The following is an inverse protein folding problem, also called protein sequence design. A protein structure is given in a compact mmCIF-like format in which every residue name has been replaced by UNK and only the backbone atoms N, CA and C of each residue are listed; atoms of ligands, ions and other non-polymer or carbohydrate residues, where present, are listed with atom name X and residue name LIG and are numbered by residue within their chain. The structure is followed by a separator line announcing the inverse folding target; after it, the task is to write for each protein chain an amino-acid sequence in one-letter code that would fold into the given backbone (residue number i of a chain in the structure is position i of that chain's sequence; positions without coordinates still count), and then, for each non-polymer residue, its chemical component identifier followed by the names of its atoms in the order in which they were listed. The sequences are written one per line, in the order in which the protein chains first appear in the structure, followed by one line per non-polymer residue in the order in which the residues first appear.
data_IF_226543623651
#
_entry.id   IF_226543623651
#
_cell.length_a   1.000
_cell.length_b   1.000
_cell.length_c   1.000
_cell.angle_alpha   90.00
_cell.angle_beta   90.00
_cell.angle_gamma   90.00
#
_symmetry.space_group_name_H-M   'P 1'
#
loop_
_entity.id
_entity.type
_entity.pdbx_description
1 polymer ?
#
# COMPACT_ATOMS: atom_id res chain seq x y z
N UNK A 1 7.72 20.36 -4.02
CA UNK A 1 7.25 18.94 -5.12
C UNK A 1 5.52 19.44 -5.75
N UNK A 2 5.21 18.99 -7.12
CA UNK A 2 4.50 19.71 -7.32
C UNK A 2 3.08 18.32 -7.58
N UNK A 3 1.51 19.52 -7.17
CA UNK A 3 1.04 18.22 -7.15
C UNK A 3 0.59 16.92 -8.32
N UNK A 4 0.97 17.34 -9.27
CA UNK A 4 1.54 15.55 -10.28
C UNK A 4 2.19 15.00 -9.93
N UNK A 5 3.39 15.52 -8.67
CA UNK A 5 4.53 14.90 -8.64
C UNK A 5 4.03 13.64 -7.50
N UNK A 6 3.50 14.10 -6.31
CA UNK A 6 2.74 13.45 -5.20
C UNK A 6 1.81 12.47 -5.87
N UNK A 7 0.98 12.81 -6.71
CA UNK A 7 -0.22 11.74 -7.28
C UNK A 7 0.06 11.06 -8.38
N UNK A 8 1.98 11.11 -8.71
CA UNK A 8 2.27 9.88 -9.17
C UNK A 8 3.24 8.96 -8.62
N UNK A 9 3.21 9.66 -7.23
CA UNK A 9 3.84 8.98 -6.17
C UNK A 9 3.35 7.75 -5.50
N UNK A 10 2.22 8.71 -4.88
CA UNK A 10 0.67 7.84 -4.80
C UNK A 10 0.60 6.46 -5.29
N UNK A 11 -0.05 6.69 -6.24
CA UNK A 11 0.12 5.69 -7.51
C UNK A 11 0.87 4.98 -7.29
N UNK A 12 2.68 5.18 -7.45
CA UNK A 12 3.18 4.28 -7.09
C UNK A 12 3.14 3.32 -5.71
N UNK A 13 3.04 4.04 -4.69
CA UNK A 13 2.97 4.09 -3.50
C UNK A 13 1.94 2.56 -3.32
N UNK A 14 1.24 2.82 -3.64
CA UNK A 14 -0.46 2.26 -3.41
C UNK A 14 -0.36 0.99 -4.29
N UNK A 15 0.54 1.14 -5.48
CA UNK A 15 0.60 -0.25 -6.72
C UNK A 15 1.88 -1.09 -6.04
N UNK A 16 3.30 -0.80 -5.42
CA UNK A 16 3.96 -1.32 -4.81
C UNK A 16 3.43 -2.50 -3.64
N UNK A 17 2.88 -1.89 -3.03
CA UNK A 17 2.04 -2.17 -1.27
C UNK A 17 0.86 -3.13 -2.03
N UNK A 18 -0.04 -2.90 -2.92
CA UNK A 18 -0.86 -4.08 -3.64
C UNK A 18 -0.51 -5.25 -3.96
N UNK A 19 0.61 -5.01 -4.66
CA UNK A 19 1.28 -6.04 -5.89
C UNK A 19 1.62 -6.88 -4.25
N UNK A 20 2.88 -6.89 -3.59
CA UNK A 20 2.56 -7.06 -2.32
C UNK A 20 1.77 -7.86 -1.36
N UNK A 21 0.81 -7.23 -1.02
CA UNK A 21 -0.66 -7.97 -0.86
C UNK A 21 -1.04 -9.28 -1.56
N UNK A 22 -0.80 -8.70 -2.71
CA UNK A 22 -1.06 -10.22 -3.66
C UNK A 22 -0.43 -11.02 -3.51
N UNK A 23 1.03 -11.19 -3.84
CA UNK A 23 2.41 -12.13 -3.86
C UNK A 23 1.78 -12.76 -2.20
N UNK A 24 1.50 -12.37 -1.60
CA UNK A 24 1.41 -12.40 -0.11
C UNK A 24 0.24 -13.92 0.39
N UNK A 25 -0.84 -13.25 -0.62
CA UNK A 25 -2.17 -13.71 -0.22
C UNK A 25 -2.53 -15.20 -1.78
N UNK A 26 -1.10 -15.39 -2.60
CA UNK A 26 -1.32 -15.85 -3.68
C UNK A 26 -0.93 -17.65 -3.34
N UNK A 27 -2.17 -18.22 -3.57
CA UNK A 27 -1.78 -19.62 -3.31
C UNK A 27 -0.81 -20.56 -4.26
N UNK A 28 -0.36 -19.72 -5.44
CA UNK A 28 0.90 -20.40 -5.99
C UNK A 28 2.21 -20.51 -5.33
N UNK A 29 2.42 -19.88 -4.03
CA UNK A 29 3.56 -19.94 -3.39
C UNK A 29 3.89 -20.90 -2.23
N UNK A 30 2.63 -20.55 -1.36
CA UNK A 30 2.80 -21.62 -0.41
C UNK A 30 1.25 -22.19 0.38
N UNK A 31 1.05 -23.89 0.13
CA UNK A 31 -0.01 -23.89 0.33
C UNK A 31 -1.46 -23.87 1.64
N UNK A 32 -0.46 -23.30 2.77
CA UNK A 32 -1.40 -22.71 3.94
C UNK A 32 -1.33 -21.43 3.80
N UNK A 33 -2.17 -21.08 3.04
CA UNK A 33 -2.10 -19.64 2.28
C UNK A 33 -2.77 -18.75 3.81
N UNK A 34 -3.27 -19.04 4.97
CA UNK A 34 -3.67 -18.43 5.81
C UNK A 34 -2.95 -19.05 7.61
N UNK A 35 -1.96 -18.29 7.68
CA UNK A 35 -1.02 -17.85 8.81
C UNK A 35 -1.52 -16.84 9.70
N UNK A 36 -1.41 -17.09 11.24
CA UNK A 36 -1.32 -15.52 11.68
C UNK A 36 -0.18 -14.60 11.13
N UNK A 37 0.58 -14.72 10.70
CA UNK A 37 1.60 -14.13 10.60
C UNK A 37 1.37 -13.50 9.47
N UNK A 38 0.95 -14.18 7.91
CA UNK A 38 0.35 -13.32 6.70
C UNK A 38 -0.75 -12.23 7.34
N UNK A 39 -2.02 -12.73 8.41
CA UNK A 39 -2.77 -11.69 8.48
C UNK A 39 -2.39 -10.46 9.34
N UNK A 40 -1.28 -10.74 10.19
CA UNK A 40 -0.51 -9.32 11.24
C UNK A 40 -0.10 -8.55 9.99
N UNK A 41 1.03 -9.26 9.35
CA UNK A 41 1.78 -8.63 7.72
C UNK A 41 0.75 -7.66 6.95
N UNK A 42 -0.10 -8.07 6.76
CA UNK A 42 -1.26 -7.58 5.66
C UNK A 42 -1.91 -6.66 6.84
N UNK A 43 -2.39 -6.66 7.69
CA UNK A 43 -2.78 -5.46 8.26
C UNK A 43 -2.03 -4.56 8.75
N UNK A 44 -0.17 -4.65 8.81
CA UNK A 44 1.07 -3.46 8.63
C UNK A 44 1.14 -3.02 7.64
N UNK A 45 1.00 -3.79 6.23
CA UNK A 45 0.82 -3.18 5.10
C UNK A 45 -0.69 -2.32 5.04
N UNK A 46 -2.01 -2.69 5.60
CA UNK A 46 -3.27 -1.74 5.06
C UNK A 46 -3.19 -1.14 6.12
N UNK A 47 -2.69 -0.68 7.19
CA UNK A 47 -2.80 0.57 7.85
C UNK A 47 -1.38 1.76 7.55
N UNK A 48 -0.35 0.99 6.68
CA UNK A 48 0.83 1.67 6.68
C UNK A 48 -0.28 2.21 5.03
N UNK A 49 -0.82 1.88 4.34
CA UNK A 49 -1.02 2.61 2.75
C UNK A 49 -2.61 3.56 3.39
N UNK A 50 -3.01 3.45 4.50
CA UNK A 50 -3.73 4.66 4.93
C UNK A 50 -3.18 5.79 5.52
N UNK A 51 -2.29 5.57 5.99
CA UNK A 51 -1.54 6.73 6.89
C UNK A 51 -0.45 7.18 5.13
N UNK A 52 -0.04 7.23 4.62
CA UNK A 52 0.30 7.42 2.98
C UNK A 52 -0.84 8.03 2.01
N UNK A 53 -1.71 7.60 2.29
CA UNK A 53 -2.76 8.14 1.30
C UNK A 53 -3.44 9.04 2.06
N UNK A 54 -3.35 9.25 3.64
CA UNK A 54 -4.38 10.35 4.33
C UNK A 54 -2.82 11.60 4.14
N UNK A 55 -1.46 11.07 4.53
CA UNK A 55 -0.33 12.29 3.74
C UNK A 55 -0.28 12.75 2.21
N UNK A 56 -0.49 11.77 1.39
CA UNK A 56 -0.35 12.14 -0.20
C UNK A 56 -2.05 13.07 0.03
N UNK A 57 -2.98 12.84 0.20
CA UNK A 57 -3.91 13.35 0.16
C UNK A 57 -4.01 14.90 0.81
N UNK A 58 -3.38 15.12 1.86
CA UNK A 58 -2.80 16.30 2.35
C UNK A 58 -2.11 17.42 1.73
N UNK A 59 -0.68 16.41 0.92
CA UNK A 59 -0.27 17.27 0.42
C UNK A 59 -0.83 17.41 -1.35
N UNK A 60 -1.32 16.94 -1.72
CA UNK A 60 -2.14 17.11 -2.86
C UNK A 60 -3.28 18.41 -2.77
N UNK A 61 -3.65 18.34 -1.85
CA UNK A 61 -4.81 19.52 -1.53
C UNK A 61 -3.95 20.65 -1.51
N UNK A 62 -2.76 20.97 -0.63
CA UNK A 62 -1.94 22.07 -0.28
C UNK A 62 -0.96 22.32 -1.36
N UNK A 63 -0.84 21.72 -2.51
CA UNK A 63 0.56 21.75 -3.16
C UNK A 63 -0.46 22.32 -4.58
N UNK A 64 0.16 23.46 -4.82
CA UNK A 64 0.09 25.05 -6.12
C UNK A 64 -0.14 24.29 -7.16
#
# INVERSE_FOLDING_TARGET
MSREKYQDACRYRMRESLERLIEMWDPFYDEEIVTVKNIDESLEILENMIEELKYFREKILKAD
#
